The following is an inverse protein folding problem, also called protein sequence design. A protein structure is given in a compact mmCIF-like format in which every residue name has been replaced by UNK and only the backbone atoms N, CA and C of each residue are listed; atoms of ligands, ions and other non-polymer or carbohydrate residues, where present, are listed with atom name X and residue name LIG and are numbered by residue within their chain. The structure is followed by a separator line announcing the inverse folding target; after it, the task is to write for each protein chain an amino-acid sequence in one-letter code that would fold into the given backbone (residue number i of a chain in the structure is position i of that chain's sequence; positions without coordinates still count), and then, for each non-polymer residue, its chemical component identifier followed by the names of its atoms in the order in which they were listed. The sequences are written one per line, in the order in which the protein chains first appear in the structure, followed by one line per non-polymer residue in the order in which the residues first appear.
data_IF_130304326600
#
_entry.id   IF_130304326600
#
_cell.length_a   1.000
_cell.length_b   1.000
_cell.length_c   1.000
_cell.angle_alpha   90.00
_cell.angle_beta   90.00
_cell.angle_gamma   90.00
#
_symmetry.space_group_name_H-M   'P 1'
#
loop_
_entity.id
_entity.type
_entity.pdbx_description
1 polymer ?
#
# COMPACT_ATOMS: atom_id res chain seq x y z
N UNK A 1 -5.84 -4.52 -7.83
CA UNK A 1 -5.56 -3.69 -6.53
C UNK A 1 -5.89 -2.51 -6.94
N UNK A 2 -4.89 -1.86 -7.69
CA UNK A 2 -5.09 -0.45 -7.94
C UNK A 2 -6.37 -0.05 -8.85
N UNK A 3 -6.30 -0.57 -10.26
CA UNK A 3 -7.50 -0.55 -10.82
C UNK A 3 -8.89 -0.97 -9.73
N UNK A 4 -8.75 -1.66 -8.88
CA UNK A 4 -10.28 -1.84 -8.05
C UNK A 4 -10.60 -1.24 -7.35
N UNK A 5 -9.32 -0.19 -6.58
CA UNK A 5 -9.73 0.94 -5.41
C UNK A 5 -10.13 2.12 -6.82
N UNK A 6 -9.39 2.18 -7.57
CA UNK A 6 -10.34 3.54 -8.93
C UNK A 6 -11.30 3.07 -9.03
N UNK A 7 -12.12 1.82 -9.44
CA UNK A 7 -13.34 1.78 -9.71
C UNK A 7 -13.99 1.88 -8.68
N UNK A 8 -13.95 1.66 -7.59
CA UNK A 8 -14.89 1.64 -5.97
C UNK A 8 -14.80 3.01 -5.69
N UNK A 9 -13.81 3.92 -5.94
CA UNK A 9 -14.00 5.41 -5.55
C UNK A 9 -14.83 6.08 -6.60
N UNK A 10 -14.80 5.59 -7.85
CA UNK A 10 -15.39 6.30 -9.06
C UNK A 10 -14.30 7.07 -10.00
N UNK A 11 -12.94 6.99 -9.60
CA UNK A 11 -11.84 7.70 -10.59
C UNK A 11 -11.83 7.60 -11.44
N UNK A 12 -11.57 8.47 -12.55
CA UNK A 12 -11.44 8.38 -14.09
C UNK A 12 -9.69 7.22 -14.48
N UNK A 13 -8.70 7.84 -13.39
CA UNK A 13 -7.29 7.95 -13.53
C UNK A 13 -7.33 5.96 -13.82
N UNK A 14 -6.71 5.75 -14.87
CA UNK A 14 -5.89 4.64 -14.89
C UNK A 14 -4.83 4.46 -14.34
N UNK A 15 -4.39 3.49 -13.34
CA UNK A 15 -3.22 2.86 -13.46
C UNK A 15 -1.98 2.56 -14.21
N UNK A 16 -1.02 3.62 -14.28
CA UNK A 16 0.53 2.97 -14.85
C UNK A 16 1.17 2.08 -14.38
N UNK A 17 1.56 1.30 -15.04
CA UNK A 17 2.89 0.00 -14.28
C UNK A 17 4.14 0.89 -14.67
N UNK A 18 4.60 1.42 -14.11
CA UNK A 18 6.47 1.91 -14.71
C UNK A 18 6.95 0.79 -14.60
N UNK A 19 7.06 -0.15 -14.11
CA UNK A 19 8.11 -1.56 -13.66
C UNK A 19 9.77 -1.06 -12.90
N UNK A 20 9.31 0.25 -12.47
CA UNK A 20 10.51 0.95 -11.97
C UNK A 20 10.30 0.08 -10.50
N UNK A 21 11.18 -0.46 -9.70
CA UNK A 21 11.46 -0.68 -8.26
C UNK A 21 12.22 -0.35 -7.78
N UNK A 22 11.92 0.11 -6.49
CA UNK A 22 13.35 0.77 -5.70
C UNK A 22 14.57 -0.25 -5.31
N UNK A 23 15.81 -0.46 -4.85
CA UNK A 23 16.82 -1.23 -4.02
C UNK A 23 16.45 -1.54 -3.04
N UNK A 24 16.00 -2.79 -2.43
CA UNK A 24 15.33 -3.55 -1.70
C UNK A 24 14.01 -3.31 -1.12
N UNK A 25 13.03 -3.24 -2.03
CA UNK A 25 11.66 -3.75 -1.64
C UNK A 25 11.39 -5.50 -2.26
N UNK A 26 10.99 -5.67 -1.03
CA UNK A 26 10.77 -7.27 -1.56
C UNK A 26 9.08 -7.22 -2.18
N UNK A 27 9.30 -8.26 -3.36
CA UNK A 27 8.14 -8.66 -4.27
C UNK A 27 7.85 -9.93 -3.65
N UNK A 28 6.01 -10.39 -3.45
CA UNK A 28 5.34 -10.74 -2.94
C UNK A 28 6.02 -12.10 -1.45
N UNK A 29 5.88 -10.33 -0.81
CA UNK A 29 5.89 -10.91 0.72
C UNK A 29 4.39 -10.92 1.22
N UNK A 30 4.12 -12.29 1.99
CA UNK A 30 2.93 -12.56 2.40
C UNK A 30 3.46 -13.95 3.64
N UNK A 31 2.66 -13.56 4.26
CA UNK A 31 2.75 -14.87 5.93
C UNK A 31 2.08 -15.78 5.71
N UNK A 32 3.16 -17.01 5.60
CA UNK A 32 2.03 -18.26 6.12
C UNK A 32 1.91 -18.03 7.55
N UNK A 33 0.67 -18.37 7.96
CA UNK A 33 -0.24 -18.91 8.76
C UNK A 33 -0.82 -19.97 9.43
N UNK A 34 -0.28 -20.87 8.72
CA UNK A 34 -0.05 -22.56 9.05
C UNK A 34 0.08 -23.02 10.97
N UNK A 35 0.65 -21.96 10.92
CA UNK A 35 1.44 -22.49 12.71
C UNK A 35 0.31 -22.02 13.42
N UNK A 36 0.08 -20.52 13.26
CA UNK A 36 -1.21 -19.99 13.84
C UNK A 36 -2.64 -20.52 13.58
N UNK A 37 -2.77 -21.01 12.16
CA UNK A 37 -4.03 -22.42 12.37
C UNK A 37 -3.90 -23.23 13.52
N UNK A 38 -2.88 -24.13 13.57
CA UNK A 38 -2.43 -24.46 14.67
C UNK A 38 -2.79 -24.44 16.43
N UNK A 39 -3.27 -23.28 16.51
CA UNK A 39 -3.53 -22.32 17.82
C UNK A 39 -4.90 -22.16 17.51
N UNK A 40 -5.76 -22.63 16.54
CA UNK A 40 -6.81 -22.09 16.61
C UNK A 40 -7.47 -21.27 15.85
N UNK A 41 -6.42 -20.25 15.75
CA UNK A 41 -6.53 -18.78 14.86
C UNK A 41 -7.04 -18.82 13.35
N UNK A 42 -8.28 -18.32 13.35
CA UNK A 42 -9.05 -18.17 12.24
C UNK A 42 -8.92 -16.85 11.42
N UNK A 43 -8.59 -16.59 9.70
CA UNK A 43 -8.85 -15.43 9.30
C UNK A 43 -10.54 -15.13 9.38
N UNK A 44 -11.16 -14.17 10.13
CA UNK A 44 -12.80 -13.98 10.11
C UNK A 44 -12.93 -12.78 9.10
N UNK A 45 -12.07 -12.32 8.34
CA UNK A 45 -12.49 -11.07 7.27
C UNK A 45 -11.57 -11.60 5.75
N UNK A 46 -12.32 -10.93 4.84
CA UNK A 46 -12.04 -11.30 3.29
C UNK A 46 -10.48 -10.90 3.68
N UNK A 47 -9.18 -11.09 3.02
CA UNK A 47 -8.31 -10.82 2.23
C UNK A 47 -8.49 -9.14 2.04
N UNK A 48 -8.99 -8.36 1.15
CA UNK A 48 -8.81 -7.36 1.16
C UNK A 48 -10.22 -6.92 0.89
N UNK A 49 -10.78 -6.60 2.22
CA UNK A 49 -12.20 -5.66 2.65
C UNK A 49 -12.02 -4.25 2.07
N UNK A 50 -12.20 -3.49 0.78
CA UNK A 50 -11.83 -2.52 0.07
C UNK A 50 -12.53 -1.27 0.24
N UNK A 51 -14.12 -2.30 0.44
CA UNK A 51 -15.63 -1.32 0.94
C UNK A 51 -15.17 -0.71 1.91
N UNK A 52 -14.94 -1.56 2.87
CA UNK A 52 -14.34 -0.62 4.23
C UNK A 52 -13.45 0.09 4.21
N UNK A 53 -12.15 0.11 3.71
CA UNK A 53 -11.28 1.04 3.77
C UNK A 53 -11.59 1.97 2.85
N UNK A 54 -12.46 2.29 1.55
CA UNK A 54 -13.04 3.78 0.93
C UNK A 54 -14.06 4.27 1.74
N UNK A 55 -14.61 3.45 2.63
CA UNK A 55 -15.39 4.03 3.46
C UNK A 55 -14.51 4.77 4.95
N UNK A 56 -13.88 4.21 5.13
CA UNK A 56 -13.02 5.05 6.28
C UNK A 56 -12.36 6.11 5.64
N UNK A 57 -11.70 5.97 4.49
CA UNK A 57 -10.95 7.08 3.55
C UNK A 57 -11.85 8.25 3.50
N UNK A 58 -12.69 8.22 3.33
CA UNK A 58 -13.77 9.38 3.08
C UNK A 58 -13.95 10.11 4.77
N UNK A 59 -13.34 9.86 5.57
CA UNK A 59 -13.25 10.33 7.27
C UNK A 59 -11.85 11.27 7.78
N UNK A 60 -11.07 10.84 6.58
CA UNK A 60 -9.48 11.40 6.46
C UNK A 60 -9.30 11.98 5.50
N UNK A 61 -8.05 13.45 5.97
CA UNK A 61 -7.71 13.91 5.01
C UNK A 61 -6.26 13.56 4.85
N UNK A 62 -5.59 12.47 3.56
CA UNK A 62 -4.50 12.30 2.91
C UNK A 62 -3.57 13.59 2.48
N UNK A 63 -2.78 13.95 3.60
CA UNK A 63 -1.84 14.63 3.55
C UNK A 63 -0.64 14.75 3.09
N UNK A 64 -0.79 14.43 1.66
CA UNK A 64 1.18 14.30 0.74
C UNK A 64 2.08 14.70 1.41
N UNK A 65 3.16 14.07 1.90
CA UNK A 65 3.99 14.49 2.52
C UNK A 65 5.33 14.27 1.65
N UNK A 66 4.95 13.38 0.12
CA UNK A 66 6.21 12.82 -0.45
C UNK A 66 7.83 14.01 -0.70
N UNK A 67 7.15 15.11 -0.92
CA UNK A 67 8.18 16.22 -1.28
C UNK A 67 9.04 16.26 -0.39
N UNK A 68 8.06 16.56 1.04
CA UNK A 68 9.16 16.86 1.92
C UNK A 68 10.14 15.52 2.64
N UNK A 69 9.85 14.36 2.76
CA UNK A 69 10.27 13.11 3.21
C UNK A 69 11.40 12.59 1.87
N UNK A 70 11.34 13.27 0.69
CA UNK A 70 12.35 13.53 -0.20
C UNK A 70 13.23 13.96 0.09
N UNK A 71 13.01 15.61 0.19
CA UNK A 71 14.28 16.36 0.50
C UNK A 71 14.64 16.12 1.99
N UNK A 72 14.47 15.51 2.81
CA UNK A 72 15.20 14.54 3.95
C UNK A 72 15.96 13.68 3.81
N UNK A 73 15.34 12.95 2.89
CA UNK A 73 16.01 11.66 2.20
C UNK A 73 17.31 12.26 1.51
N UNK A 74 17.03 13.17 0.40
CA UNK A 74 18.29 13.48 0.22
C UNK A 74 19.35 14.84 0.88
N UNK A 75 19.15 15.30 1.95
CA UNK A 75 19.77 15.78 3.14
C UNK A 75 20.39 14.80 3.71
N UNK A 76 19.72 13.76 4.49
CA UNK A 76 20.51 12.91 5.56
C UNK A 76 21.38 11.90 5.17
N UNK A 77 20.65 11.24 3.76
CA UNK A 77 21.60 10.04 3.44
C UNK A 77 21.93 10.38 1.90
N UNK A 78 21.95 11.47 1.46
CA UNK A 78 22.42 11.92 -0.37
C UNK A 78 23.28 10.75 -0.90
N UNK A 79 22.39 10.08 -1.66
CA UNK A 79 23.76 9.73 -2.80
C UNK A 79 23.36 11.12 -3.99
N UNK A 80 24.75 11.78 -3.04
CA UNK A 80 24.93 12.65 -4.09
C UNK A 80 25.39 12.21 -5.08
N UNK A 81 25.23 11.67 -6.30
CA UNK A 81 25.51 11.27 -7.58
C UNK A 81 25.43 12.36 -8.55
#
# INVERSE_FOLDING_TARGET
LAEEIAAKIGSPLKPVISNDGRPGDIRHCFADISKLKGLGYQHEFPALDLDTLVEWSKSVVAVDKFTEAKKEFDQKLGMTR
#
